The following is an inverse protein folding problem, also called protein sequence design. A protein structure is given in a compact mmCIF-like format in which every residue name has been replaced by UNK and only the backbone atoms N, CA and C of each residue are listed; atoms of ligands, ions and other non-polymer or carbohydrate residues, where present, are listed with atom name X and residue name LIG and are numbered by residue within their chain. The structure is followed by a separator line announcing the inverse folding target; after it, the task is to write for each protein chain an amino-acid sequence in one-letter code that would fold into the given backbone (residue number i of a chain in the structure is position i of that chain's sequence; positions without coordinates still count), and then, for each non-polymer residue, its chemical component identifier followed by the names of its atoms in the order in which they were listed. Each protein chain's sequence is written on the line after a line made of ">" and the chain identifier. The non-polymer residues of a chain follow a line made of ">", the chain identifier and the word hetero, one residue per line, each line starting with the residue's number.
data_IF_314106470213
#
_entry.id   IF_314106470213
#
_cell.length_a   1.000
_cell.length_b   1.000
_cell.length_c   1.000
_cell.angle_alpha   90.00
_cell.angle_beta   90.00
_cell.angle_gamma   90.00
#
_symmetry.space_group_name_H-M   'P 1'
#
loop_
_entity.id
_entity.type
_entity.pdbx_description
1 polymer ?
#
# COMPACT_ATOMS: atom_id res chain seq x y z
N UNK A 1 49.81 -15.51 35.75
CA UNK A 1 49.90 -14.64 34.57
C UNK A 1 48.40 -14.93 33.26
N UNK A 2 47.38 -14.93 33.54
CA UNK A 2 46.09 -15.59 32.04
C UNK A 2 45.37 -15.04 32.09
N UNK A 3 44.82 -14.18 33.07
CA UNK A 3 43.34 -14.16 34.01
C UNK A 3 42.87 -12.49 33.18
N UNK A 4 43.50 -12.20 32.76
CA UNK A 4 43.41 -10.36 32.10
C UNK A 4 42.45 -10.52 30.77
N UNK A 5 42.31 -12.04 29.99
CA UNK A 5 41.81 -11.62 29.01
C UNK A 5 40.36 -11.82 28.74
N UNK A 6 39.93 -12.16 30.37
CA UNK A 6 38.48 -12.30 30.52
C UNK A 6 37.53 -10.74 30.76
N UNK A 7 38.80 -9.90 30.63
CA UNK A 7 38.04 -8.52 31.18
C UNK A 7 37.47 -7.71 29.67
N UNK A 8 38.01 -8.18 28.67
CA UNK A 8 37.13 -7.84 27.20
C UNK A 8 35.99 -8.29 27.00
N UNK A 9 35.46 -9.23 27.57
CA UNK A 9 34.12 -9.58 27.88
C UNK A 9 32.91 -8.55 28.44
N UNK A 10 33.64 -7.76 29.65
CA UNK A 10 33.12 -6.58 29.99
C UNK A 10 32.69 -5.66 29.04
N UNK A 11 33.19 -5.40 27.76
CA UNK A 11 33.05 -4.26 27.00
C UNK A 11 31.57 -4.68 26.28
N UNK A 12 30.99 -6.21 26.15
CA UNK A 12 29.52 -6.51 25.95
C UNK A 12 28.81 -6.53 26.71
N UNK A 13 29.01 -6.10 27.63
CA UNK A 13 27.92 -6.28 28.87
C UNK A 13 27.92 -4.55 29.45
N UNK A 14 28.57 -3.56 29.25
CA UNK A 14 28.21 -2.12 29.58
C UNK A 14 27.55 -1.19 28.69
N UNK A 15 27.01 -2.16 27.36
CA UNK A 15 26.51 -1.11 26.44
C UNK A 15 24.66 -2.14 26.42
N UNK A 16 24.64 -2.89 27.78
CA UNK A 16 23.39 -3.26 27.85
C UNK A 16 22.40 -2.11 28.51
N UNK A 17 21.59 -1.60 27.99
CA UNK A 17 20.49 -0.90 28.67
C UNK A 17 19.57 -1.61 28.87
N UNK A 18 19.47 -2.79 30.15
CA UNK A 18 18.70 -3.26 30.57
C UNK A 18 17.79 -2.45 31.63
N UNK A 19 17.10 -1.39 30.74
CA UNK A 19 16.33 -0.63 30.86
C UNK A 19 15.56 0.41 29.59
N UNK A 20 15.69 0.15 28.75
CA UNK A 20 15.05 0.89 27.78
C UNK A 20 13.88 -0.10 27.21
N UNK A 21 12.79 0.40 28.56
CA UNK A 21 11.58 1.37 28.33
C UNK A 21 10.49 0.78 27.33
N UNK A 22 9.85 0.21 27.38
CA UNK A 22 9.09 -0.32 26.15
C UNK A 22 8.44 1.02 25.34
N UNK A 23 8.47 2.19 25.95
CA UNK A 23 8.30 3.50 25.45
C UNK A 23 9.40 3.63 24.29
N UNK A 24 10.67 3.67 24.44
CA UNK A 24 11.23 3.88 23.40
C UNK A 24 10.99 3.32 21.95
N UNK A 25 10.69 2.11 21.97
CA UNK A 25 10.57 0.78 21.20
C UNK A 25 9.23 1.57 20.52
N UNK A 26 7.98 1.84 21.70
CA UNK A 26 6.79 2.58 21.29
C UNK A 26 7.17 4.03 20.18
N UNK A 27 8.09 4.84 21.12
CA UNK A 27 8.36 6.15 20.38
C UNK A 27 9.33 5.72 18.61
N UNK A 28 9.90 4.77 19.06
CA UNK A 28 10.64 4.42 17.21
C UNK A 28 9.65 3.68 16.19
N UNK A 29 8.64 2.95 16.68
CA UNK A 29 7.29 2.69 15.76
C UNK A 29 6.87 3.74 15.40
N UNK A 30 6.37 4.91 16.49
CA UNK A 30 5.63 5.96 16.34
C UNK A 30 6.41 6.83 14.71
N UNK A 31 7.99 7.04 15.10
CA UNK A 31 8.04 7.56 14.02
C UNK A 31 8.38 6.98 12.71
N UNK A 32 8.26 5.69 13.38
CA UNK A 32 8.99 4.88 11.68
C UNK A 32 7.55 5.13 10.52
N UNK A 33 6.28 5.14 11.48
CA UNK A 33 4.68 4.95 11.03
C UNK A 33 4.34 6.96 10.54
N UNK A 34 5.00 7.29 10.95
CA UNK A 34 5.09 8.81 10.25
C UNK A 34 6.25 8.63 9.44
N UNK A 35 7.13 8.69 9.58
CA UNK A 35 8.24 8.22 7.80
C UNK A 35 7.27 7.42 6.86
N UNK A 36 7.20 6.42 6.99
CA UNK A 36 5.94 5.47 6.25
C UNK A 36 4.47 6.31 5.83
N UNK A 37 3.58 7.05 6.68
CA UNK A 37 3.09 8.07 6.00
C UNK A 37 3.70 9.23 5.08
N UNK A 38 4.41 9.84 5.85
CA UNK A 38 5.25 10.56 4.48
C UNK A 38 5.81 9.88 3.23
N UNK A 39 6.08 8.99 3.22
CA UNK A 39 6.42 8.49 1.63
C UNK A 39 5.30 7.80 1.14
N UNK A 40 3.95 7.63 1.92
CA UNK A 40 2.70 7.11 0.82
C UNK A 40 2.38 8.70 0.55
N UNK A 41 2.09 9.62 1.09
CA UNK A 41 1.37 10.43 0.59
C UNK A 41 2.91 11.21 -0.70
N UNK A 42 3.75 11.22 -0.30
CA UNK A 42 4.72 11.63 -1.42
C UNK A 42 4.73 10.44 -2.76
N UNK A 43 4.18 9.37 -2.74
CA UNK A 43 3.91 8.56 -3.51
C UNK A 43 2.74 9.03 -4.22
N UNK A 44 1.78 8.80 -3.59
CA UNK A 44 0.64 8.85 -3.67
C UNK A 44 0.06 10.79 -4.95
N UNK A 45 0.99 11.56 -4.35
CA UNK A 45 1.21 12.60 -4.88
C UNK A 45 1.70 12.79 -6.06
N UNK A 46 2.49 11.83 -6.66
CA UNK A 46 3.18 11.36 -7.43
C UNK A 46 2.26 10.51 -8.58
N UNK A 47 1.36 9.73 -7.78
CA UNK A 47 0.35 8.94 -8.96
C UNK A 47 -0.92 9.79 -9.16
N UNK A 48 -0.67 10.84 -8.45
CA UNK A 48 -2.19 12.08 -8.67
C UNK A 48 -2.30 11.95 -9.94
N UNK A 49 -1.42 12.74 -11.04
CA UNK A 49 -1.68 13.02 -11.59
C UNK A 49 -2.08 11.86 -13.14
N UNK A 50 -1.86 10.85 -12.56
CA UNK A 50 -1.79 9.91 -13.82
C UNK A 50 -3.42 9.05 -13.34
N UNK A 51 -3.77 9.40 -12.01
CA UNK A 51 -5.22 8.69 -11.73
C UNK A 51 -5.95 9.81 -12.30
N UNK A 52 -6.02 10.87 -12.08
CA UNK A 52 -6.33 12.02 -12.62
C UNK A 52 -6.73 11.79 -14.10
N UNK A 53 -6.00 11.59 -15.13
CA UNK A 53 -6.35 11.35 -16.48
C UNK A 53 -6.29 9.55 -16.55
N UNK A 54 -6.68 8.87 -15.73
CA UNK A 54 -7.08 7.42 -15.80
C UNK A 54 -8.64 8.12 -15.31
N UNK A 55 -9.02 9.13 -15.18
CA UNK A 55 -10.35 9.36 -14.43
C UNK A 55 -10.83 9.63 -15.70
N UNK A 56 -10.12 10.68 -17.16
CA UNK A 56 -10.54 11.54 -17.80
C UNK A 56 -10.56 10.24 -19.15
N UNK A 57 -9.41 9.05 -18.56
CA UNK A 57 -10.01 8.47 -19.97
C UNK A 57 -10.99 7.28 -19.44
N UNK A 58 -11.41 6.99 -18.66
CA UNK A 58 -12.15 5.87 -18.33
C UNK A 58 -13.56 6.53 -18.45
N UNK A 59 -13.75 7.98 -18.84
CA UNK A 59 -15.13 8.44 -19.00
C UNK A 59 -16.46 8.70 -18.15
N UNK A 60 -17.47 8.40 -18.65
CA UNK A 60 -18.36 8.73 -17.51
C UNK A 60 -18.32 6.81 -17.03
N UNK A 61 -17.85 6.52 -15.92
CA UNK A 61 -18.16 5.55 -15.07
C UNK A 61 -19.31 5.86 -14.42
N UNK A 62 -20.16 6.64 -13.88
CA UNK A 62 -21.58 6.63 -13.32
C UNK A 62 -22.64 5.47 -14.05
N UNK A 63 -22.18 5.49 -15.70
CA UNK A 63 -22.88 4.33 -16.45
C UNK A 63 -22.77 3.02 -15.77
N UNK A 64 -21.76 2.77 -15.14
CA UNK A 64 -20.84 1.12 -14.43
C UNK A 64 -21.26 1.36 -13.25
N UNK A 65 -21.53 -0.33 -13.43
CA UNK A 65 -21.28 -0.23 -11.21
C UNK A 65 -19.96 -0.71 -10.62
N UNK A 66 -19.30 -0.50 -9.28
CA UNK A 66 -18.39 -0.81 -8.83
C UNK A 66 -17.80 -1.87 -9.63
N UNK A 67 -16.28 -1.96 -9.77
CA UNK A 67 -15.66 -3.75 -9.82
C UNK A 67 -15.89 -4.66 -9.25
N UNK A 68 -15.62 -5.70 -9.78
CA UNK A 68 -16.01 -7.20 -8.86
C UNK A 68 -15.26 -7.95 -9.13
N UNK A 69 -14.03 -8.33 -8.25
CA UNK A 69 -12.67 -9.35 -8.68
C UNK A 69 -13.12 -10.56 -8.32
N UNK A 70 -12.67 -11.21 -9.25
CA UNK A 70 -12.91 -12.86 -9.35
C UNK A 70 -11.97 -13.81 -8.71
N UNK A 71 -11.94 -14.82 -8.44
CA UNK A 71 -11.54 -15.96 -7.53
C UNK A 71 -10.09 -15.58 -7.96
N UNK A 72 -10.03 -15.98 -9.32
CA UNK A 72 -8.55 -15.86 -10.21
C UNK A 72 -7.65 -14.58 -10.35
N UNK A 73 -8.53 -13.39 -9.70
CA UNK A 73 -7.79 -11.74 -9.91
C UNK A 73 -7.83 -11.22 -11.07
N UNK A 74 -8.86 -11.56 -12.11
CA UNK A 74 -9.68 -10.64 -12.74
C UNK A 74 -10.85 -9.94 -12.41
N UNK A 75 -10.86 -8.49 -13.21
CA UNK A 75 -11.82 -7.38 -12.84
C UNK A 75 -13.20 -7.87 -13.77
N UNK A 76 -14.48 -7.30 -13.01
CA UNK A 76 -15.29 -7.82 -13.85
C UNK A 76 -16.11 -5.48 -13.66
N UNK A 77 -16.14 -5.52 -14.86
CA UNK A 77 -16.82 -3.83 -15.19
C UNK A 77 -18.33 -4.33 -15.46
N UNK A 78 -19.28 -4.27 -14.95
CA UNK A 78 -20.67 -4.13 -15.69
C UNK A 78 -21.03 -2.79 -15.69
N UNK A 79 -21.92 -2.83 -16.90
CA UNK A 79 -22.51 -1.29 -17.07
C UNK A 79 -24.43 -1.36 -16.64
N UNK A 80 -24.41 0.03 -16.06
CA UNK A 80 -25.82 -0.10 -15.66
C UNK A 80 -27.16 0.59 -16.51
N UNK A 81 -26.47 1.01 -17.73
CA UNK A 81 -27.22 1.63 -18.99
C UNK A 81 -26.69 1.06 -20.39
N UNK A 82 -27.88 0.73 -20.84
CA UNK A 82 -27.68 -0.36 -22.28
C UNK A 82 -26.63 0.72 -23.12
N UNK A 83 -26.29 0.29 -24.29
CA UNK A 83 -25.65 1.04 -25.67
C UNK A 83 -27.23 1.63 -26.34
N UNK A 84 -27.29 2.43 -26.42
CA UNK A 84 -28.18 3.10 -27.60
C UNK A 84 -28.12 2.64 -28.65
N UNK A 85 -28.60 1.56 -29.04
CA UNK A 85 -28.19 0.75 -30.45
C UNK A 85 -28.34 -0.90 -30.90
N UNK A 86 -28.49 -1.53 -29.53
CA UNK A 86 -28.46 -2.86 -29.64
C UNK A 86 -30.35 -2.97 -30.04
N UNK A 87 -30.75 -3.11 -30.49
CA UNK A 87 -31.68 -3.39 -31.18
C UNK A 87 -31.07 -4.31 -32.24
N UNK A 88 -31.22 -5.92 -32.04
CA UNK A 88 -31.15 -6.52 -32.88
C UNK A 88 -30.48 -7.36 -33.91
N UNK A 89 -29.28 -7.33 -33.52
CA UNK A 89 -28.60 -8.15 -34.89
C UNK A 89 -28.87 -9.50 -34.78
N UNK A 90 -29.93 -9.23 -36.00
CA UNK A 90 -30.39 -10.41 -36.71
C UNK A 90 -29.16 -11.03 -37.27
N UNK A 91 -28.65 -12.62 -36.73
CA UNK A 91 -27.81 -13.38 -37.00
C UNK A 91 -28.23 -14.78 -38.06
N UNK A 92 -28.40 -14.03 -38.93
CA UNK A 92 -28.80 -14.11 -40.29
C UNK A 92 -27.74 -15.85 -40.59
N UNK A 93 -27.98 -17.34 -39.97
CA UNK A 93 -27.44 -18.34 -40.21
C UNK A 93 -27.26 -18.88 -41.63
#
# INVERSE_FOLDING_TARGET
>A
MKNTLSIALVISFLSFPMSVHGQEIENGLDKLGEGGRLLLEGLLKKLDPMVDELGEKLGDLSAYYPPEVMPNGDIIIRRKVPLKGEQQGEIDL
#
